data_IF_378866006856
#
_entry.id   IF_378866006856
#
_cell.length_a   1.000
_cell.length_b   1.000
_cell.length_c   1.000
_cell.angle_alpha   90.00
_cell.angle_beta   90.00
_cell.angle_gamma   90.00
#
_symmetry.space_group_name_H-M   'P 1'
#
loop_
_entity.id
_entity.type
_entity.pdbx_description
1 polymer ?
#
# COMPACT_ATOMS: atom_id res chain seq x y z
N UNK A 1 -12.43 14.61 15.62
CA UNK A 1 -13.23 15.39 15.72
C UNK A 1 -14.73 13.79 15.62
N UNK A 2 -15.89 13.86 16.35
CA UNK A 2 -16.76 13.22 16.27
C UNK A 2 -18.20 14.23 15.77
N UNK A 3 -18.70 14.09 14.64
CA UNK A 3 -19.96 14.43 13.92
C UNK A 3 -20.87 13.30 13.52
N UNK A 4 -21.61 13.15 14.70
CA UNK A 4 -23.02 12.28 14.75
C UNK A 4 -23.79 13.79 15.04
N UNK A 5 -24.40 14.07 13.66
CA UNK A 5 -25.50 14.54 13.47
C UNK A 5 -26.90 13.31 13.73
N UNK A 6 -27.77 14.12 13.53
CA UNK A 6 -29.05 13.33 13.45
C UNK A 6 -29.31 12.38 11.58
N UNK A 7 -28.72 11.50 11.65
CA UNK A 7 -28.22 11.31 10.18
C UNK A 7 -29.09 9.98 10.27
N UNK A 8 -30.08 9.39 9.00
CA UNK A 8 -30.97 8.44 8.99
C UNK A 8 -30.26 6.96 9.40
N UNK A 9 -31.28 6.07 10.29
CA UNK A 9 -30.64 4.81 11.26
C UNK A 9 -29.74 3.89 10.37
N UNK A 10 -29.15 3.69 9.98
CA UNK A 10 -28.21 2.34 9.43
C UNK A 10 -28.80 1.02 9.64
N UNK A 11 -29.04 -0.06 8.84
CA UNK A 11 -28.77 -1.32 9.76
C UNK A 11 -28.14 -1.51 10.45
N UNK A 12 -26.98 -1.25 10.76
CA UNK A 12 -25.58 -1.39 11.23
C UNK A 12 -25.80 -1.14 12.52
N UNK A 13 -25.61 -1.24 13.23
CA UNK A 13 -25.32 -0.67 15.02
C UNK A 13 -24.30 0.10 14.91
N UNK A 14 -24.20 1.26 14.68
CA UNK A 14 -22.41 1.61 14.99
C UNK A 14 -21.74 1.79 16.32
N UNK A 15 -20.20 1.03 16.36
CA UNK A 15 -19.65 0.62 17.79
C UNK A 15 -18.41 1.58 17.73
N UNK A 16 -17.98 2.15 16.71
CA UNK A 16 -16.87 2.77 16.40
C UNK A 16 -16.01 3.62 16.85
N UNK A 17 -15.45 4.74 17.44
CA UNK A 17 -14.90 5.24 18.11
C UNK A 17 -15.08 6.27 17.53
N UNK A 18 -14.34 5.99 15.94
CA UNK A 18 -13.80 7.50 15.09
C UNK A 18 -15.36 7.16 14.16
N UNK A 19 -15.79 8.43 13.49
CA UNK A 19 -16.20 8.67 12.54
C UNK A 19 -16.05 10.14 11.81
N UNK A 20 -15.74 9.89 10.13
CA UNK A 20 -15.46 10.67 9.60
C UNK A 20 -16.53 12.02 8.87
N UNK A 21 -16.06 12.81 8.28
CA UNK A 21 -16.76 13.93 7.70
C UNK A 21 -17.85 13.33 6.59
N UNK A 22 -17.83 12.00 6.00
CA UNK A 22 -18.82 11.55 5.26
C UNK A 22 -20.47 11.63 5.87
N UNK A 23 -21.38 11.97 5.68
CA UNK A 23 -22.71 11.92 6.31
C UNK A 23 -23.07 10.31 6.63
N UNK A 24 -23.83 9.95 7.05
CA UNK A 24 -23.88 8.29 7.35
C UNK A 24 -25.25 8.31 6.81
N UNK A 25 -24.78 6.86 6.20
CA UNK A 25 -26.64 6.18 5.77
C UNK A 25 -27.53 7.42 4.63
N UNK A 26 -26.70 8.02 3.78
CA UNK A 26 -27.63 9.22 3.14
C UNK A 26 -27.65 8.55 1.84
N UNK A 27 -26.92 7.91 1.44
CA UNK A 27 -27.63 7.09 0.18
C UNK A 27 -27.93 6.01 -0.19
N UNK A 28 -27.78 5.26 1.12
CA UNK A 28 -28.11 3.64 1.44
C UNK A 28 -28.41 3.03 3.37
N UNK A 29 -29.47 2.98 3.23
CA UNK A 29 -29.18 2.34 5.02
C UNK A 29 -28.45 1.20 5.28
N UNK A 30 -27.40 0.77 4.03
CA UNK A 30 -27.07 -0.62 4.03
C UNK A 30 -25.33 -0.25 4.31
N UNK A 31 -24.68 0.95 3.84
CA UNK A 31 -23.28 1.63 3.67
C UNK A 31 -23.52 3.05 4.28
N UNK A 32 -22.97 3.11 5.93
CA UNK A 32 -22.42 4.10 6.35
C UNK A 32 -22.09 5.61 5.37
N UNK A 33 -20.80 5.18 5.12
CA UNK A 33 -20.23 5.95 4.63
C UNK A 33 -19.61 5.59 2.74
N UNK A 34 -20.83 6.32 2.22
CA UNK A 34 -20.95 5.27 1.07
C UNK A 34 -19.33 5.58 0.29
N UNK A 35 -19.16 6.76 -0.04
CA UNK A 35 -17.84 6.92 -0.84
C UNK A 35 -16.43 6.31 -0.53
N UNK A 36 -16.67 6.74 1.16
CA UNK A 36 -14.90 6.49 1.84
C UNK A 36 -15.30 4.79 1.69
N UNK A 37 -16.99 3.69 1.59
CA UNK A 37 -16.66 2.51 1.45
C UNK A 37 -16.31 2.09 0.23
N UNK A 38 -16.71 2.51 -1.03
CA UNK A 38 -16.63 2.47 -2.32
C UNK A 38 -14.87 2.43 -2.91
N UNK A 39 -14.61 3.46 -2.26
CA UNK A 39 -13.21 4.01 -2.67
C UNK A 39 -11.74 2.90 -2.24
N UNK A 40 -12.13 2.06 -1.18
CA UNK A 40 -11.93 0.80 -1.07
C UNK A 40 -11.31 -0.37 -2.15
N UNK A 41 -12.45 -0.25 -2.99
CA UNK A 41 -11.92 -1.23 -4.47
C UNK A 41 -10.70 -1.11 -4.90
N UNK A 42 -9.77 -0.27 -4.63
CA UNK A 42 -8.42 -0.60 -5.06
C UNK A 42 -7.62 -1.46 -4.74
N UNK A 43 -8.71 -2.92 -3.57
CA UNK A 43 -8.13 -3.39 -3.00
C UNK A 43 -8.31 -4.92 -4.09
N UNK A 44 -8.88 -4.56 -5.15
CA UNK A 44 -9.03 -5.67 -6.24
C UNK A 44 -7.30 -5.80 -7.09
N UNK A 45 -6.93 -4.73 -7.05
CA UNK A 45 -5.17 -4.82 -7.75
C UNK A 45 -4.66 -5.42 -7.07
N UNK A 46 -4.74 -5.88 -5.52
CA UNK A 46 -3.74 -7.02 -4.71
C UNK A 46 -3.93 -7.97 -5.56
N UNK A 47 -5.89 -8.56 -6.08
CA UNK A 47 -5.64 -9.93 -6.72
C UNK A 47 -4.74 -10.35 -8.02
N UNK A 48 -4.58 -9.07 -8.70
CA UNK A 48 -3.91 -9.22 -9.91
C UNK A 48 -2.14 -9.93 -9.51
N UNK A 49 -1.74 -9.18 -8.68
CA UNK A 49 -0.37 -9.33 -7.94
C UNK A 49 -0.21 -10.50 -7.45
N UNK A 50 -1.15 -11.45 -6.43
CA UNK A 50 -1.06 -12.72 -5.80
C UNK A 50 -1.26 -13.57 -6.88
N UNK A 51 -2.40 -12.99 -7.79
CA UNK A 51 -2.21 -14.06 -9.02
C UNK A 51 -0.71 -13.78 -10.20
N UNK A 52 -0.47 -13.15 -10.46
CA UNK A 52 1.36 -12.72 -10.48
C UNK A 52 2.18 -13.60 -9.46
N UNK A 53 2.23 -13.60 -8.56
CA UNK A 53 2.99 -14.28 -7.65
C UNK A 53 3.26 -15.91 -7.69
N UNK A 54 1.88 -16.57 -7.79
CA UNK A 54 1.67 -17.86 -8.71
C UNK A 54 2.22 -17.69 -10.32
N UNK A 55 1.64 -17.51 -11.32
CA UNK A 55 2.11 -17.42 -12.10
C UNK A 55 3.44 -17.35 -12.38
N UNK A 56 4.40 -16.36 -12.00
CA UNK A 56 5.92 -16.21 -12.01
C UNK A 56 6.21 -16.89 -11.39
N UNK A 57 6.01 -17.52 -10.50
CA UNK A 57 6.48 -18.18 -9.66
C UNK A 57 7.62 -17.66 -8.17
N UNK A 58 7.01 -16.18 -7.84
CA UNK A 58 7.41 -15.76 -6.85
C UNK A 58 7.59 -16.14 -5.49
N UNK A 59 8.58 -15.51 -4.73
CA UNK A 59 8.83 -16.14 -3.20
C UNK A 59 7.15 -16.06 -2.87
N UNK A 60 7.05 -16.67 -1.77
CA UNK A 60 5.56 -16.48 -1.03
C UNK A 60 6.08 -14.97 -0.34
N UNK A 61 6.93 -14.30 0.39
CA UNK A 61 6.90 -13.12 0.58
C UNK A 61 5.85 -12.28 -0.10
N UNK A 62 6.44 -12.57 -1.12
CA UNK A 62 5.47 -11.28 -2.25
C UNK A 62 3.32 -11.62 -1.81
N UNK A 63 3.22 -13.13 -1.56
CA UNK A 63 2.04 -12.98 -1.51
C UNK A 63 1.52 -12.53 -0.14
N UNK A 64 2.37 -12.94 0.85
CA UNK A 64 2.11 -12.32 2.10
C UNK A 64 2.31 -10.56 2.22
N UNK A 65 2.52 -10.01 1.21
CA UNK A 65 2.64 -8.63 1.25
C UNK A 65 1.82 -7.78 0.41
N UNK A 66 1.03 -8.72 -0.43
CA UNK A 66 -0.39 -8.36 -1.18
C UNK A 66 -1.48 -8.87 -0.88
N UNK A 67 -1.21 -9.61 0.26
CA UNK A 67 -2.62 -10.37 1.02
C UNK A 67 -2.15 -8.79 2.18
N UNK A 68 -1.51 -8.82 2.71
CA UNK A 68 -1.67 -7.38 3.76
C UNK A 68 -2.16 -6.27 3.53
N UNK A 69 -2.06 -6.01 2.05
CA UNK A 69 -2.49 -5.15 1.30
C UNK A 69 -4.10 -4.93 0.94
N UNK A 70 -4.87 -6.17 0.85
CA UNK A 70 -5.98 -6.65 0.79
C UNK A 70 -6.78 -6.49 2.17
N UNK A 71 -6.22 -7.29 2.91
CA UNK A 71 -6.98 -7.22 4.33
C UNK A 71 -7.20 -5.75 4.78
N UNK A 72 -5.88 -4.45 4.50
CA UNK A 72 -6.57 -3.38 5.23
C UNK A 72 -7.11 -2.52 4.47
N UNK A 73 -7.33 -3.03 2.96
CA UNK A 73 -8.65 -2.31 1.96
C UNK A 73 -9.66 -2.96 2.33
N UNK A 74 -9.82 -4.30 2.59
CA UNK A 74 -11.06 -4.69 3.35
C UNK A 74 -11.51 -4.40 4.50
N UNK A 75 -11.00 -4.42 5.63
CA UNK A 75 -10.81 -3.73 7.09
C UNK A 75 -11.64 -2.34 6.59
N UNK A 76 -11.05 -1.67 5.78
CA UNK A 76 -11.35 -0.15 5.63
C UNK A 76 -12.94 0.02 5.10
N UNK A 77 -13.00 -1.12 3.82
CA UNK A 77 -14.45 -1.28 3.30
C UNK A 77 -15.47 -1.74 4.26
N UNK A 78 -15.23 -2.76 5.53
CA UNK A 78 -15.88 -2.67 6.35
C UNK A 78 -15.90 -2.00 7.80
N UNK A 79 -15.16 -1.05 7.98
CA UNK A 79 -15.29 -0.44 8.83
C UNK A 79 -16.29 1.04 8.07
N UNK A 80 -15.81 1.43 6.83
CA UNK A 80 -16.91 2.65 6.51
C UNK A 80 -18.21 2.22 6.30
N UNK A 81 -18.46 1.26 5.62
CA UNK A 81 -19.60 0.48 5.67
C UNK A 81 -20.41 0.09 7.00
N UNK A 82 -20.28 -0.09 8.19
CA UNK A 82 -20.80 -0.35 9.44
C UNK A 82 -20.39 0.54 10.19
N UNK A 83 -19.35 1.33 10.28
CA UNK A 83 -18.88 1.56 11.51
C UNK A 83 -18.53 1.21 12.89
N UNK A 84 -18.07 -0.34 12.85
CA UNK A 84 -18.24 -0.97 13.46
C UNK A 84 -16.28 -1.02 14.08
N UNK A 85 -16.82 -1.21 15.67
CA UNK A 85 -15.30 -1.15 16.39
C UNK A 85 -14.52 -2.35 15.74
N UNK A 86 -14.86 -3.88 15.59
CA UNK A 86 -14.21 -4.37 14.88
C UNK A 86 -13.73 -4.77 13.86
N UNK A 87 -14.34 -3.79 13.00
CA UNK A 87 -13.69 -3.40 11.43
C UNK A 87 -12.20 -2.05 11.97
N UNK A 88 -12.69 -0.95 12.92
CA UNK A 88 -12.09 -0.09 12.98
C UNK A 88 -10.27 -0.73 13.32
N UNK A 89 -10.01 -1.80 13.98
CA UNK A 89 -8.87 -2.43 14.24
C UNK A 89 -8.25 -3.42 13.36
N UNK A 90 -9.07 -4.30 12.11
CA UNK A 90 -8.44 -4.75 11.28
C UNK A 90 -7.85 -4.37 10.05
N UNK A 91 -7.79 -2.86 9.98
CA UNK A 91 -7.28 -2.04 9.03
C UNK A 91 -5.84 -1.94 9.45
N UNK A 92 -4.94 -2.22 10.14
CA UNK A 92 -3.96 -2.21 10.95
C UNK A 92 -2.73 -2.80 10.23
N UNK A 93 -2.97 -3.78 9.37
CA UNK A 93 -1.45 -4.37 9.26
C UNK A 93 -1.06 -4.83 7.58
N UNK A 94 -0.08 -3.98 7.83
CA UNK A 94 0.67 -3.74 6.68
C UNK A 94 1.57 -4.05 6.38
N UNK A 95 2.35 -5.30 6.05
CA UNK A 95 3.89 -5.53 5.96
C UNK A 95 4.89 -5.17 4.78
N UNK A 96 5.32 -4.46 4.74
CA UNK A 96 6.21 -3.71 3.57
C UNK A 96 7.69 -4.04 4.10
N UNK A 97 8.22 -4.80 5.23
CA UNK A 97 9.42 -4.84 5.05
C UNK A 97 9.96 -6.26 4.19
N UNK A 98 10.28 -6.44 2.98
CA UNK A 98 10.75 -7.60 3.04
C UNK A 98 12.05 -7.88 3.03
N UNK A 99 12.38 -9.03 3.37
CA UNK A 99 13.60 -9.43 3.55
C UNK A 99 14.67 -10.15 1.98
N UNK A 100 15.93 -9.94 2.35
CA UNK A 100 16.55 -9.52 0.73
C UNK A 100 18.13 -10.58 0.67
N UNK A 101 17.61 -11.90 1.49
CA UNK A 101 18.40 -12.97 1.13
C UNK A 101 18.67 -13.42 -0.06
N UNK A 102 19.70 -13.31 -1.18
CA UNK A 102 20.19 -13.59 -2.79
C UNK A 102 19.20 -15.27 -2.71
N UNK A 103 19.08 -15.82 -3.46
CA UNK A 103 18.11 -17.18 -4.00
C UNK A 103 19.15 -17.79 -4.20
N UNK A 104 20.46 -17.22 -4.27
CA UNK A 104 21.37 -18.68 -3.84
C UNK A 104 21.82 -18.78 -2.51
N UNK A 105 21.94 -18.18 -1.76
CA UNK A 105 21.78 -18.79 -0.31
C UNK A 105 20.71 -19.94 0.26
N UNK A 106 21.71 -20.81 0.89
CA UNK A 106 21.44 -21.80 1.73
C UNK A 106 19.92 -21.62 2.20
N UNK A 107 18.58 -22.68 2.10
CA UNK A 107 17.68 -22.36 2.04
C UNK A 107 17.08 -22.24 4.00
N UNK A 108 18.53 -22.79 4.67
CA UNK A 108 18.65 -22.32 5.86
C UNK A 108 18.92 -21.08 6.45
N UNK A 109 19.69 -20.49 5.71
CA UNK A 109 20.14 -19.14 5.59
C UNK A 109 18.72 -18.14 5.08
N UNK A 110 18.20 -18.78 3.83
CA UNK A 110 16.75 -17.48 3.80
C UNK A 110 15.97 -17.82 4.84
N UNK A 111 15.93 -19.36 5.30
CA UNK A 111 14.59 -19.09 6.60
C UNK A 111 15.21 -18.13 7.70
N UNK A 112 16.41 -18.77 8.23
CA UNK A 112 17.21 -17.78 9.40
C UNK A 112 16.45 -16.09 9.39
N UNK A 113 17.12 -15.65 7.82
CA UNK A 113 16.85 -14.19 7.72
C UNK A 113 15.20 -13.79 8.00
N UNK A 114 14.28 -14.58 7.30
CA UNK A 114 13.68 -14.48 6.68
C UNK A 114 12.53 -14.51 8.68
N UNK A 115 12.65 -15.49 9.54
CA UNK A 115 12.69 -15.15 10.89
C UNK A 115 13.22 -14.03 11.77
N UNK A 116 14.58 -13.84 11.39
CA UNK A 116 15.10 -12.94 12.02
C UNK A 116 14.25 -11.29 11.49
N UNK A 117 13.84 -11.15 10.84
CA UNK A 117 12.77 -10.05 9.97
C UNK A 117 11.22 -10.17 10.55
N UNK A 118 10.79 -11.29 10.02
CA UNK A 118 9.61 -11.41 10.20
C UNK A 118 9.16 -11.39 12.26
N UNK A 119 9.66 -12.10 12.93
CA UNK A 119 9.70 -12.29 14.20
C UNK A 119 9.34 -10.78 14.93
N UNK A 120 10.51 -9.86 14.76
CA UNK A 120 10.47 -8.73 15.36
C UNK A 120 9.34 -7.97 15.03
N UNK A 121 8.98 -7.90 13.52
CA UNK A 121 7.54 -6.78 12.85
C UNK A 121 6.60 -7.79 13.46
N UNK A 122 6.47 -8.79 13.61
CA UNK A 122 5.29 -9.43 14.40
C UNK A 122 5.19 -9.27 15.24
N UNK A 123 5.88 -9.01 16.63
CA UNK A 123 5.96 -8.45 17.68
C UNK A 123 5.55 -7.44 18.00
N UNK A 124 5.98 -6.37 17.28
CA UNK A 124 5.48 -5.21 16.94
C UNK A 124 4.69 -4.62 16.66
N UNK A 125 4.08 -5.01 15.65
CA UNK A 125 2.67 -4.82 15.51
C UNK A 125 1.54 -5.13 16.43
N UNK A 126 1.73 -6.88 16.99
CA UNK A 126 0.94 -7.02 17.93
C UNK A 126 0.82 -6.17 19.11
N UNK A 127 2.49 -5.77 19.80
CA UNK A 127 2.17 -4.93 20.71
C UNK A 127 1.28 -3.42 19.95
N UNK A 128 1.95 -3.21 18.85
CA UNK A 128 0.92 -1.55 18.68
C UNK A 128 -0.80 -2.42 18.82
N UNK A 129 -1.19 -3.02 18.27
CA UNK A 129 -2.22 -3.47 17.97
C UNK A 129 -2.98 -3.84 19.70
N UNK A 130 -2.37 -4.61 20.07
CA UNK A 130 -3.17 -5.04 21.70
C UNK A 130 -3.04 -3.16 22.20
N UNK A 131 -2.29 -2.48 22.52
CA UNK A 131 -2.12 -1.38 23.31
C UNK A 131 -3.25 -0.50 22.35
N UNK A 132 -3.43 -0.16 21.25
CA UNK A 132 -4.35 0.70 20.88
C UNK A 132 -5.83 0.15 21.32
N UNK A 133 -5.92 -1.25 21.51
CA UNK A 133 -7.28 -2.03 21.66
C UNK A 133 -7.37 -1.26 22.90
N UNK A 134 -6.44 -1.17 23.84
CA UNK A 134 -6.44 -1.09 25.36
C UNK A 134 -6.76 0.31 25.47
N UNK A 135 -6.05 1.14 24.84
CA UNK A 135 -5.92 2.91 25.02
C UNK A 135 -7.04 3.38 24.13
N UNK A 136 -7.68 2.91 23.16
CA UNK A 136 -8.80 3.65 22.17
C UNK A 136 -7.95 5.04 21.93
N UNK A 137 -6.95 5.26 21.83
CA UNK A 137 -6.37 6.78 21.34
C UNK A 137 -6.00 6.41 19.68
N UNK A 138 -6.84 7.20 18.60
CA UNK A 138 -6.59 6.94 17.28
C UNK A 138 -5.13 7.52 16.94
N UNK A 139 -4.90 8.78 17.97
CA UNK A 139 -3.48 9.23 17.42
C UNK A 139 -1.79 8.33 17.87
N UNK A 140 -2.58 7.84 18.85
CA UNK A 140 -1.29 6.61 18.89
C UNK A 140 -0.88 5.68 17.82
N UNK A 141 -1.98 5.10 17.43
CA UNK A 141 -2.25 4.27 16.47
C UNK A 141 -1.38 5.10 14.84
N UNK A 142 -1.75 6.71 14.90
CA UNK A 142 -1.18 6.95 13.49
C UNK A 142 0.26 7.18 13.61
N UNK A 143 0.46 7.69 14.74
CA UNK A 143 1.78 8.41 14.93
C UNK A 143 2.66 6.88 15.12
N UNK A 144 2.37 5.38 15.75
CA UNK A 144 2.90 4.11 15.05
C UNK A 144 2.54 3.60 13.85
N UNK A 145 1.80 3.77 12.71
CA UNK A 145 2.02 3.86 11.54
C UNK A 145 3.01 4.44 10.43
N UNK A 146 2.86 6.23 10.72
CA UNK A 146 3.71 7.27 10.58
C UNK A 146 5.69 6.33 10.89
N UNK A 147 5.43 5.78 12.03
CA UNK A 147 7.18 5.48 12.16
C UNK A 147 7.64 4.48 11.26
N UNK A 148 6.12 3.28 11.70
CA UNK A 148 6.22 2.42 10.31
C UNK A 148 6.50 2.52 8.91
N UNK A 149 5.90 3.85 8.32
CA UNK A 149 6.10 4.27 6.93
C UNK A 149 6.79 4.75 6.60
N UNK A 150 7.68 5.81 7.89
CA UNK A 150 9.20 6.02 7.74
C UNK A 150 10.07 4.87 7.79
N UNK A 151 9.99 4.10 8.67
CA UNK A 151 11.50 2.92 8.30
C UNK A 151 11.22 2.20 7.43
N UNK A 152 10.06 2.34 6.51
CA UNK A 152 10.18 1.89 5.02
C UNK A 152 10.62 2.54 4.27
N UNK A 153 10.16 3.76 4.09
CA UNK A 153 11.04 5.00 3.34
C UNK A 153 12.52 4.70 3.46
N UNK A 154 12.98 5.05 4.44
CA UNK A 154 14.80 4.79 4.61
C UNK A 154 14.87 3.64 4.42
N UNK A 155 14.36 2.58 5.12
CA UNK A 155 15.11 1.13 4.47
C UNK A 155 15.09 0.77 2.93
N UNK A 156 13.76 1.52 1.63
CA UNK A 156 14.04 1.51 0.15
C UNK A 156 15.26 2.43 -0.03
N UNK A 157 15.36 3.41 0.37
CA UNK A 157 16.01 4.19 -0.22
C UNK A 157 17.58 3.67 0.44
N UNK A 158 17.85 3.02 1.15
CA UNK A 158 19.16 2.38 1.90
C UNK A 158 19.43 1.00 0.43
N UNK A 159 18.23 0.67 0.49
CA UNK A 159 18.51 -0.49 -0.84
C UNK A 159 18.92 0.45 -1.90
N UNK A 160 18.00 1.22 -2.50
CA UNK A 160 18.40 2.14 -3.89
C UNK A 160 19.57 2.41 -4.02
N UNK A 161 20.27 2.68 -3.02
CA UNK A 161 22.05 3.19 -2.76
C UNK A 161 22.36 2.13 -2.96
N UNK A 162 22.24 0.85 -2.40
CA UNK A 162 22.80 -0.25 -2.58
C UNK A 162 22.90 -0.64 -3.99
N UNK A 163 21.94 -0.99 -4.54
CA UNK A 163 21.64 -1.20 -5.93
C UNK A 163 22.13 -0.33 -6.93
N UNK A 164 21.83 0.80 -6.64
CA UNK A 164 23.19 1.73 -7.74
C UNK A 164 24.27 1.78 -7.44
N UNK A 165 25.01 1.50 -6.79
CA UNK A 165 26.41 1.60 -6.14
C UNK A 165 26.75 -0.14 -6.84
N UNK A 166 26.36 -1.26 -6.36
CA UNK A 166 26.59 -2.55 -6.78
C UNK A 166 26.07 -2.86 -8.54
N UNK A 167 25.46 -2.22 -8.66
CA UNK A 167 25.00 -2.74 -10.44
C UNK A 167 24.91 -1.45 -11.17
N UNK A 168 24.46 -0.40 -10.94
CA UNK A 168 24.36 0.80 -12.03
C UNK A 168 25.51 1.62 -12.45
N UNK A 169 26.63 2.08 -10.69
CA UNK A 169 27.29 2.83 -11.02
C UNK A 169 28.52 2.44 -11.78
N UNK A 170 29.19 1.12 -11.39
CA UNK A 170 30.12 0.33 -12.35
C UNK A 170 30.13 0.35 -13.89
N UNK A 171 28.85 0.07 -14.47
CA UNK A 171 28.83 -0.52 -15.77
C UNK A 171 28.24 1.25 -16.60
N UNK A 172 28.45 1.85 -15.73
CA UNK A 172 28.05 3.41 -16.53
C UNK A 172 28.75 3.78 -17.93
N UNK A 173 30.15 3.47 -17.90
CA UNK A 173 30.98 3.48 -18.75
C UNK A 173 30.79 2.14 -20.03
N UNK A 174 29.94 1.19 -19.98
CA UNK A 174 30.00 -0.15 -20.69
C UNK A 174 28.64 0.19 -21.38
N UNK A 175 29.25 1.09 -22.98
CA UNK A 175 27.61 1.24 -24.11
C UNK A 175 28.14 -0.19 -24.59
N UNK A 176 26.63 -1.49 -24.60
CA UNK A 176 27.31 -2.53 -25.62
C UNK A 176 25.87 -3.39 -25.11
N UNK A 177 25.91 -3.67 -23.69
CA UNK A 177 25.11 -4.63 -23.15
C UNK A 177 23.25 -4.29 -23.45
N UNK A 178 22.92 -5.31 -23.89
CA UNK A 178 21.24 -5.18 -23.67
C UNK A 178 20.96 -4.96 -22.80
N UNK A 179 21.36 -6.33 -21.48
CA UNK A 179 21.19 -6.25 -20.08
C UNK A 179 21.32 -5.29 -19.48
N UNK A 180 22.58 -4.39 -19.41
CA UNK A 180 22.77 -3.56 -18.31
C UNK A 180 21.99 -1.97 -18.87
N UNK A 181 21.43 -2.20 -20.44
CA UNK A 181 20.57 -1.19 -20.60
C UNK A 181 19.28 -1.67 -20.13
N UNK A 182 18.65 -2.43 -20.17
CA UNK A 182 17.29 -2.82 -19.41
C UNK A 182 17.19 -2.60 -18.33
N UNK A 183 18.67 -3.11 -17.46
CA UNK A 183 18.29 -3.01 -15.77
C UNK A 183 18.54 -1.36 -15.50
N UNK A 184 19.28 -0.35 -16.30
CA UNK A 184 18.98 0.23 -16.29
C UNK A 184 17.64 1.16 -16.37
N UNK A 185 17.06 1.16 -17.48
CA UNK A 185 15.64 1.16 -17.63
C UNK A 185 14.91 0.84 -16.65
N UNK A 186 14.68 -0.21 -15.74
CA UNK A 186 14.17 -0.66 -15.29
C UNK A 186 14.22 0.27 -13.96
N UNK A 187 15.71 0.20 -13.15
CA UNK A 187 15.46 1.31 -12.36
C UNK A 187 15.22 2.20 -12.35
N UNK A 188 14.83 3.03 -13.27
CA UNK A 188 14.36 4.26 -13.38
C UNK A 188 12.68 4.35 -13.30
N UNK A 189 12.40 3.77 -14.37
CA UNK A 189 11.14 2.98 -13.95
C UNK A 189 10.56 3.02 -12.56
N UNK A 190 11.28 2.28 -12.17
CA UNK A 190 11.07 1.99 -10.68
C UNK A 190 11.15 3.15 -9.56
N UNK A 191 12.23 3.78 -9.93
CA UNK A 191 12.44 5.01 -8.68
C UNK A 191 11.40 6.47 -9.54
N UNK A 192 10.71 6.04 -10.69
CA UNK A 192 9.60 6.98 -10.45
C UNK A 192 8.07 6.83 -10.55
N UNK A 193 7.80 5.54 -10.28
CA UNK A 193 7.29 4.77 -9.43
C UNK A 193 6.94 5.07 -7.92
N UNK A 194 8.38 4.98 -7.50
CA UNK A 194 7.75 5.18 -5.73
C UNK A 194 8.15 6.70 -5.54
N UNK A 195 8.60 7.58 -6.57
CA UNK A 195 8.45 9.12 -6.50
C UNK A 195 6.65 9.39 -6.77
N UNK A 196 6.58 9.04 -7.83
CA UNK A 196 4.76 9.59 -7.98
C UNK A 196 4.30 8.57 -6.66
N UNK A 197 3.91 7.36 -6.43
CA UNK A 197 3.27 6.74 -5.16
C UNK A 197 3.62 7.69 -3.87
N UNK A 198 5.11 8.14 -3.91
CA UNK A 198 4.73 8.93 -2.40
C UNK A 198 4.16 10.29 -2.38
N UNK A 199 4.54 11.04 -3.31
CA UNK A 199 3.74 11.75 -4.03
C UNK A 199 2.35 11.95 -3.82
N UNK A 200 1.05 10.66 -4.73
CA UNK A 200 0.08 10.34 -4.11
C UNK A 200 -0.25 10.16 -2.82
N UNK A 201 0.63 9.20 -2.47
CA UNK A 201 0.33 9.24 -0.63
C UNK A 201 0.37 10.31 0.16
N UNK A 202 1.44 11.55 -0.46
CA UNK A 202 1.39 12.60 0.62
C UNK A 202 0.25 13.68 0.42
N UNK A 203 -0.40 13.84 -1.12
CA UNK A 203 -1.13 14.41 -1.42
C UNK A 203 -2.34 13.53 -0.78
N UNK A 204 -2.91 12.78 -0.71
CA UNK A 204 -3.47 12.57 -0.25
C UNK A 204 -4.04 12.62 1.09
N UNK A 205 -2.95 12.42 2.27
CA UNK A 205 -2.73 12.91 3.42
C UNK A 205 -2.79 14.10 3.85
N UNK A 206 -2.40 15.10 3.45
CA UNK A 206 -3.10 16.62 3.28
C UNK A 206 -4.60 16.59 2.62
N UNK A 207 -4.81 15.90 1.69
CA UNK A 207 -6.66 15.77 1.43
C UNK A 207 -7.52 15.61 3.12
N UNK A 208 -6.87 14.23 3.37
CA UNK A 208 -7.44 13.35 4.33
C UNK A 208 -7.45 14.94 5.95
N UNK A 209 -6.22 15.25 6.05
CA UNK A 209 -6.41 16.11 7.49
C UNK A 209 -6.96 17.91 6.83
N UNK A 210 -7.46 18.23 5.63
CA UNK A 210 -8.41 18.98 5.17
C UNK A 210 -9.73 18.53 5.64
N UNK A 211 -9.73 17.23 5.08
CA UNK A 211 -11.34 16.77 5.80
C UNK A 211 -11.52 16.46 6.68
N UNK A 212 -10.94 16.39 7.99
CA UNK A 212 -10.59 16.44 9.51
C UNK A 212 -10.68 17.99 9.75
N UNK A 213 -10.58 19.05 9.42
CA UNK A 213 -10.32 20.09 9.89
C UNK A 213 -11.33 20.92 9.10
N UNK A 214 -11.69 21.15 8.10
CA UNK A 214 -12.67 21.90 7.45
C UNK A 214 -14.47 21.03 6.72
N UNK A 215 -14.45 20.05 7.83
CA UNK A 215 -15.51 19.41 7.82
C UNK A 215 -16.75 19.80 7.77
N UNK A 216 -17.21 20.48 8.62
CA UNK A 216 -18.40 21.67 8.28
C UNK A 216 -18.47 22.45 7.30
N UNK A 217 -17.23 23.31 6.65
CA UNK A 217 -17.25 23.76 5.63
C UNK A 217 -17.53 22.83 3.81
N UNK A 218 -16.74 21.76 4.64
CA UNK A 218 -17.04 20.53 3.14
C UNK A 218 -18.44 20.40 2.81
N UNK A 219 -19.13 20.20 4.37
CA UNK A 219 -20.33 19.34 4.10
C UNK A 219 -21.56 20.37 3.94
N UNK A 220 -21.39 22.13 3.95
CA UNK A 220 -21.50 22.85 3.67
C UNK A 220 -21.74 23.37 1.61
N UNK A 221 -20.68 23.15 1.49
CA UNK A 221 -20.38 23.33 -0.06
C UNK A 221 -20.55 22.15 -0.84
N UNK A 222 -20.99 20.58 0.00
CA UNK A 222 -21.57 19.59 -0.91
C UNK A 222 -22.75 19.96 -1.07
N UNK A 223 -23.66 20.20 0.45
CA UNK A 223 -25.25 20.31 -0.41
C UNK A 223 -25.26 21.45 -1.77
N UNK A 224 -24.36 22.33 -1.31
CA UNK A 224 -24.35 23.59 -2.33
C UNK A 224 -24.48 23.30 -4.01
N UNK A 225 -23.38 22.10 -4.04
CA UNK A 225 -23.12 21.23 -5.21
C UNK A 225 -24.04 20.34 -5.58
N UNK A 226 -24.98 20.01 -5.07
CA UNK A 226 -25.89 18.90 -4.95
C UNK A 226 -25.17 17.27 -5.41
N UNK A 227 -25.24 17.21 -6.58
CA UNK A 227 -24.59 15.64 -7.08
C UNK A 227 -23.10 15.39 -6.71
N UNK A 228 -22.65 16.43 -7.41
CA UNK A 228 -21.19 16.88 -7.12
C UNK A 228 -20.76 17.16 -6.37
N UNK A 229 -21.23 17.28 -5.20
CA UNK A 229 -20.57 16.63 -3.49
C UNK A 229 -20.16 15.66 -3.49
N UNK A 230 -19.99 14.77 -3.99
CA UNK A 230 -18.98 13.52 -3.88
C UNK A 230 -17.55 14.02 -4.47
N UNK A 231 -17.01 14.65 -5.25
CA UNK A 231 -15.81 15.47 -5.22
C UNK A 231 -15.25 15.98 -4.16
N UNK A 232 -16.08 16.62 -2.85
CA UNK A 232 -15.09 16.79 -2.00
C UNK A 232 -15.72 15.54 -0.55
N UNK A 233 -15.93 14.86 -1.35
CA UNK A 233 -15.49 13.42 -0.06
C UNK A 233 -14.05 13.41 -0.27
N UNK A 234 -12.97 14.27 0.58
CA UNK A 234 -11.89 14.32 0.85
C UNK A 234 -11.30 13.39 1.08
N UNK A 235 -11.85 12.33 2.08
CA UNK A 235 -11.74 11.26 2.45
C UNK A 235 -11.50 9.92 1.47
N UNK A 236 -12.42 9.99 0.86
CA UNK A 236 -12.64 9.11 -0.50
C UNK A 236 -11.14 9.31 -0.97
N UNK A 237 -10.90 10.80 -1.46
CA UNK A 237 -9.66 10.57 -2.39
C UNK A 237 -8.43 10.39 -1.41
N UNK A 238 -8.63 10.03 -0.02
CA UNK A 238 -7.35 9.74 0.86
C UNK A 238 -7.27 8.06 0.49
N UNK A 239 -8.63 7.40 0.44
CA UNK A 239 -8.40 5.58 -0.24
C UNK A 239 -8.05 5.88 -1.43
N UNK A 240 -8.13 6.68 -2.36
CA UNK A 240 -8.03 6.13 -3.99
C UNK A 240 -6.24 7.03 -4.04
N UNK A 241 -6.23 8.24 -2.78
CA UNK A 241 -4.60 8.46 -3.61
C UNK A 241 -3.61 7.19 -2.70
N UNK A 242 -3.45 6.70 -1.30
CA UNK A 242 -3.13 6.36 -0.54
C UNK A 242 -2.80 4.90 -0.87
N UNK A 243 -4.45 3.85 -1.61
CA UNK A 243 -3.81 2.84 -2.38
C UNK A 243 -3.16 2.61 -3.39
N UNK A 244 -3.23 3.65 -4.77
CA UNK A 244 -2.50 3.77 -5.62
C UNK A 244 -1.24 4.09 -5.17
N UNK A 245 -0.67 4.79 -4.47
CA UNK A 245 0.57 5.33 -3.58
C UNK A 245 1.11 3.94 -3.29
N UNK A 246 0.55 2.63 -2.14
CA UNK A 246 0.37 2.06 -1.89
C UNK A 246 0.66 1.06 -2.85
N UNK A 247 0.46 0.95 -3.73
CA UNK A 247 0.34 -0.40 -5.19
C UNK A 247 1.54 -0.01 -5.97
N UNK A 248 1.66 1.59 -6.06
CA UNK A 248 3.28 2.03 -6.35
C UNK A 248 4.71 1.56 -6.34
N UNK A 249 4.72 1.86 -4.74
CA UNK A 249 5.87 1.79 -3.99
C UNK A 249 5.69 0.52 -3.44
N UNK A 250 5.10 -0.08 -3.36
CA UNK A 250 4.71 -1.86 -3.16
C UNK A 250 5.57 -2.63 -4.34
N UNK A 251 4.96 -2.94 -5.77
CA UNK A 251 5.33 -3.08 -6.82
C UNK A 251 6.59 -2.30 -7.22
N UNK A 252 7.21 -1.41 -6.94
CA UNK A 252 8.82 -1.41 -7.23
C UNK A 252 9.27 -1.59 -6.11
N UNK A 253 9.13 -1.79 -4.99
CA UNK A 253 9.13 -2.12 -3.75
C UNK A 253 10.20 -3.74 -3.88
N UNK A 254 8.93 -4.87 -4.76
CA UNK A 254 9.20 -5.76 -5.00
C UNK A 254 10.12 -5.76 -6.49
N UNK A 255 9.91 -4.85 -7.26
CA UNK A 255 11.00 -5.06 -8.37
C UNK A 255 12.61 -4.82 -8.13
N UNK A 256 12.85 -3.45 -6.96
CA UNK A 256 14.28 -3.95 -6.34
C UNK A 256 14.36 -4.88 -5.54
N UNK A 257 13.83 -5.81 -4.78
CA UNK A 257 14.03 -6.67 -4.11
C UNK A 257 14.30 -8.23 -5.50
N UNK A 258 13.03 -8.34 -6.37
CA UNK A 258 13.55 -9.19 -7.39
C UNK A 258 15.09 -8.65 -7.73
N UNK A 259 15.60 -7.46 -8.28
CA UNK A 259 16.69 -7.07 -8.76
C UNK A 259 17.55 -7.26 -8.10
N UNK A 260 17.46 -7.09 -6.84
CA UNK A 260 18.82 -7.07 -5.51
C UNK A 260 18.51 -8.85 -5.12
N UNK A 261 18.18 -9.76 -5.43
CA UNK A 261 18.17 -10.98 -5.16
C UNK A 261 18.48 -12.23 -6.33
N UNK A 262 18.12 -11.92 -7.65
CA UNK A 262 17.96 -12.32 -8.67
C UNK A 262 19.33 -11.73 -9.96
N UNK A 263 20.60 -12.21 -9.55
CA UNK A 263 21.32 -11.19 -10.19
C UNK A 263 21.39 -11.91 -11.60
N UNK A 264 20.80 -13.17 -12.32
CA UNK A 264 20.77 -13.59 -13.36
C UNK A 264 19.49 -13.52 -14.27
N UNK A 265 18.29 -12.96 -13.39
CA UNK A 265 17.19 -12.95 -14.45
C UNK A 265 17.48 -11.58 -14.61
N UNK A 266 16.79 -11.31 -15.92
CA UNK A 266 16.45 -9.22 -16.23
C UNK A 266 14.70 -9.14 -16.06
N UNK A 267 14.70 -8.23 -15.61
CA UNK A 267 13.11 -8.04 -15.10
C UNK A 267 12.54 -6.33 -15.80
N UNK A 268 11.10 -6.49 -16.28
CA UNK A 268 11.20 -5.19 -16.44
C UNK A 268 9.07 -4.80 -15.79
N UNK A 269 8.93 -3.89 -15.45
CA UNK A 269 7.21 -3.66 -15.82
C UNK A 269 6.32 -3.83 -16.80
N UNK A 270 5.79 -4.70 -16.43
CA UNK A 270 4.36 -4.76 -17.57
C UNK A 270 3.36 -4.16 -16.88
N UNK A 271 2.72 -3.32 -17.80
CA UNK A 271 1.33 -2.45 -17.67
C UNK A 271 0.05 -3.09 -18.03
N UNK A 272 -0.76 -3.12 -17.09
CA UNK A 272 -2.15 -3.77 -17.51
C UNK A 272 -3.21 -2.57 -16.49
N UNK A 273 -4.19 -1.77 -17.60
CA UNK A 273 -5.18 -0.55 -16.56
C UNK A 273 -4.23 0.74 -15.93
N UNK A 274 -3.11 0.89 -16.04
CA UNK A 274 -2.22 1.56 -14.96
C UNK A 274 -1.55 0.81 -13.82
N UNK A 275 -1.63 -0.54 -14.03
CA UNK A 275 -1.14 -1.05 -13.01
C UNK A 275 0.29 -1.91 -12.91
N UNK A 276 1.03 -1.54 -12.66
CA UNK A 276 2.93 -1.65 -12.74
C UNK A 276 2.94 -3.25 -12.24
N UNK A 277 2.86 -3.96 -12.99
CA UNK A 277 3.59 -5.70 -12.97
C UNK A 277 5.03 -6.52 -12.92
N UNK A 278 5.75 -5.80 -11.93
CA UNK A 278 7.14 -6.94 -12.49
C UNK A 278 6.97 -8.65 -13.05
N UNK A 279 7.48 -8.40 -14.27
CA UNK A 279 7.64 -9.56 -15.10
C UNK A 279 9.16 -10.04 -15.51
N UNK A 280 9.21 -11.23 -15.97
CA UNK A 280 10.79 -11.74 -16.08
C UNK A 280 10.63 -11.12 -17.65
N UNK A 281 12.54 -10.13 -17.54
CA UNK A 281 12.08 -9.73 -19.19
C UNK A 281 12.67 -11.23 -20.24
N UNK A 282 11.99 -11.78 -21.19
CA UNK A 282 12.45 -12.70 -22.15
C UNK A 282 12.81 -11.97 -23.10
N UNK A 283 14.46 -11.72 -23.48
CA UNK A 283 14.80 -11.55 -24.54
C UNK A 283 14.27 -12.88 -25.67
N UNK A 284 13.56 -11.95 -27.22
CA UNK A 284 12.47 -12.71 -28.39
C UNK A 284 13.66 -13.74 -28.54
N UNK A 285 15.14 -13.69 -28.80
CA UNK A 285 16.16 -14.35 -28.77
C UNK A 285 16.74 -16.14 -27.64
N UNK A 286 15.94 -15.91 -27.01
CA UNK A 286 16.42 -16.94 -25.48
C UNK A 286 15.41 -17.75 -25.48
N UNK A 287 15.28 -18.98 -26.33
CA UNK A 287 14.33 -20.54 -25.97
C UNK A 287 14.56 -20.61 -24.40
N UNK A 288 14.21 -21.09 -23.38
CA UNK A 288 14.10 -21.92 -22.31
C UNK A 288 14.87 -23.31 -22.94
N UNK A 289 16.12 -23.49 -22.51
CA UNK A 289 16.24 -24.89 -22.38
C UNK A 289 16.25 -25.57 -21.33
#
# INVERSE_FOLDING_TARGET
>A
MKYFEDHPTGVWNATATLNWCEEDYVVTPYIAEFVNTLTNLWAVTAAIYIYDVYKYKYDTRYLFLWISGCIVATGSWFFHMTLRWEWQTAASFLFLNIELTPKSASREEQKRNALFVAVPLILLTSVISIVYIQINIAIFHQVAYAAMVLSSVVRTIILHRRYYHKFIQPHLSTEGDITDVQKRRTFAEMRKLQIIGAVMFLTAFILWNVDNVFCLELRKARRDMGRLGFLLQLHGWWHIGTGIGTVYMAAATQMLSLLLRDEKETYRFSWTLFIPRPIVYQNKGQKRL
#
